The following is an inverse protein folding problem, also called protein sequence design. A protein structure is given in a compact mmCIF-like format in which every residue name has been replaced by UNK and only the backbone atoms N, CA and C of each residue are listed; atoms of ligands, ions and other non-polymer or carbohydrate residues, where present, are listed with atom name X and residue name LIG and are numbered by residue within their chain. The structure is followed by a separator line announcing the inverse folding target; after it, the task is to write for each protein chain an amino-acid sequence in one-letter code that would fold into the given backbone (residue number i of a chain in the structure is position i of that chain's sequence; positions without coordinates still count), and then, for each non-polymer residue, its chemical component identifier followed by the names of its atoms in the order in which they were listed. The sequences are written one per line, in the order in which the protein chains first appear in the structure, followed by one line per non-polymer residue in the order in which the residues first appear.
data_IF_569529637351
#
_entry.id   IF_569529637351
#
_cell.length_a   1.000
_cell.length_b   1.000
_cell.length_c   1.000
_cell.angle_alpha   90.00
_cell.angle_beta   90.00
_cell.angle_gamma   90.00
#
_symmetry.space_group_name_H-M   'P 1'
#
loop_
_entity.id
_entity.type
_entity.pdbx_description
1 polymer ?
#
# COMPACT_ATOMS: atom_id res chain seq x y z
N UNK A 1 -1.00 11.76 -36.38
CA UNK A 1 -0.41 12.13 -35.39
C UNK A 1 -0.51 11.42 -34.11
N UNK A 2 0.22 10.25 -33.68
CA UNK A 2 0.40 9.41 -32.78
C UNK A 2 0.77 9.70 -31.50
N UNK A 3 0.08 9.74 -30.48
CA UNK A 3 0.40 10.00 -28.95
C UNK A 3 -0.18 9.28 -27.85
N UNK A 4 0.95 8.21 -28.09
CA UNK A 4 1.05 6.83 -26.92
C UNK A 4 0.86 6.98 -25.67
N UNK A 5 -0.06 7.20 -24.95
CA UNK A 5 -0.01 7.35 -23.71
C UNK A 5 -1.82 6.44 -22.79
N UNK A 6 -2.10 5.39 -23.40
CA UNK A 6 -3.10 4.21 -22.96
C UNK A 6 -2.06 3.04 -22.48
N UNK A 7 -1.23 3.14 -22.64
CA UNK A 7 -0.17 2.03 -21.85
C UNK A 7 0.73 2.55 -20.90
N UNK A 8 0.60 3.52 -19.95
CA UNK A 8 1.21 3.11 -19.04
C UNK A 8 0.88 2.36 -17.88
N UNK A 9 2.43 2.21 -17.09
CA UNK A 9 2.40 1.04 -16.49
C UNK A 9 1.57 0.98 -15.41
N UNK A 10 1.07 1.91 -14.51
CA UNK A 10 0.21 2.46 -13.99
C UNK A 10 -1.46 2.15 -13.94
N UNK A 11 -1.48 2.98 -15.45
CA UNK A 11 -3.06 2.15 -16.31
C UNK A 11 -2.87 0.81 -16.33
N UNK A 12 -2.20 0.47 -16.80
CA UNK A 12 -2.12 -1.29 -17.03
C UNK A 12 -2.62 -2.30 -14.97
N UNK A 13 -1.94 -1.46 -14.37
CA UNK A 13 -1.84 -1.93 -12.85
C UNK A 13 -3.60 -1.92 -12.33
N UNK A 14 -3.84 -1.18 -12.40
CA UNK A 14 -5.26 -0.45 -12.43
C UNK A 14 -6.20 -1.13 -12.93
N UNK A 15 -5.94 -1.56 -14.02
CA UNK A 15 -6.97 -2.27 -14.84
C UNK A 15 -7.11 -3.91 -14.39
N UNK A 16 -5.97 -4.47 -14.05
CA UNK A 16 -5.89 -5.68 -13.48
C UNK A 16 -4.75 -6.73 -14.74
N UNK A 17 -4.32 -5.82 -15.71
CA UNK A 17 -3.62 -6.67 -16.65
C UNK A 17 -2.29 -6.58 -16.24
N UNK A 18 -1.44 -6.53 -14.51
CA UNK A 18 -0.15 -6.64 -14.74
C UNK A 18 -0.04 -7.78 -13.88
N UNK A 19 1.03 -8.37 -13.60
CA UNK A 19 1.65 -9.79 -13.30
C UNK A 19 1.54 -9.76 -11.64
N UNK A 20 0.78 -10.65 -11.16
CA UNK A 20 0.70 -10.51 -9.86
C UNK A 20 1.72 -10.63 -8.85
N UNK A 21 3.02 -11.35 -9.41
CA UNK A 21 3.96 -10.90 -8.39
C UNK A 21 4.90 -9.48 -8.54
N UNK A 22 4.63 -9.09 -9.89
CA UNK A 22 4.98 -7.48 -10.12
C UNK A 22 4.25 -6.97 -8.69
N UNK A 23 3.01 -7.04 -9.09
CA UNK A 23 2.30 -5.82 -8.36
C UNK A 23 2.56 -6.09 -6.57
N UNK A 24 3.03 -7.21 -6.22
CA UNK A 24 3.15 -8.09 -4.99
C UNK A 24 4.89 -7.40 -4.30
N UNK A 25 5.47 -7.93 -5.20
CA UNK A 25 6.82 -7.00 -4.85
C UNK A 25 6.85 -5.32 -4.82
N UNK A 26 6.50 -5.49 -5.97
CA UNK A 26 6.52 -3.34 -5.72
C UNK A 26 5.14 -2.44 -4.88
N UNK A 27 4.92 -3.65 -4.85
CA UNK A 27 3.97 -2.13 -3.60
C UNK A 27 3.91 -3.25 -2.25
N UNK A 28 4.22 -4.33 -1.57
CA UNK A 28 5.27 -4.56 -0.23
C UNK A 28 5.73 -4.02 0.18
N UNK A 29 7.11 -4.23 -1.05
CA UNK A 29 8.22 -3.92 -0.22
C UNK A 29 8.85 -2.09 -0.94
N UNK A 30 8.76 -1.80 -2.46
CA UNK A 30 9.40 -0.79 -2.44
C UNK A 30 8.40 0.49 -2.33
N UNK A 31 7.24 0.09 -1.96
CA UNK A 31 6.10 1.09 -1.95
C UNK A 31 6.00 1.20 -0.21
N UNK A 32 6.29 0.08 0.85
CA UNK A 32 6.25 0.11 2.34
C UNK A 32 7.77 1.02 2.54
N UNK A 33 8.47 0.55 1.93
CA UNK A 33 9.75 1.46 1.87
C UNK A 33 9.59 3.28 1.87
N UNK A 34 9.03 3.54 0.47
CA UNK A 34 9.21 4.45 0.02
C UNK A 34 8.43 5.27 1.14
N UNK A 35 7.38 4.45 1.65
CA UNK A 35 6.00 5.33 2.58
C UNK A 35 6.95 5.85 3.78
N UNK A 36 7.24 4.64 4.46
CA UNK A 36 8.33 4.88 5.54
C UNK A 36 9.37 5.73 5.46
N UNK A 37 9.84 5.63 4.37
CA UNK A 37 11.04 6.85 4.45
C UNK A 37 11.39 7.96 3.84
N UNK A 38 9.66 8.51 3.11
CA UNK A 38 9.13 9.89 2.86
C UNK A 38 8.42 10.43 4.54
N UNK A 39 7.68 9.27 5.20
CA UNK A 39 7.50 9.59 6.46
C UNK A 39 8.67 10.20 7.27
N UNK A 40 9.45 9.67 7.44
CA UNK A 40 10.66 9.88 8.47
C UNK A 40 11.32 10.83 8.04
N UNK A 41 11.68 11.36 6.55
CA UNK A 41 12.70 12.59 6.37
C UNK A 41 11.56 13.65 6.12
N UNK A 42 10.39 13.54 5.18
CA UNK A 42 9.77 14.84 5.10
C UNK A 42 9.06 15.48 6.33
N UNK A 43 8.82 14.41 7.38
CA UNK A 43 7.83 15.09 8.63
C UNK A 43 8.79 15.99 9.55
N UNK A 44 10.13 15.20 9.76
CA UNK A 44 11.12 16.37 10.82
C UNK A 44 11.48 17.77 9.31
N UNK A 45 11.82 17.90 7.75
CA UNK A 45 12.09 18.87 6.76
C UNK A 45 10.68 19.84 6.88
N UNK A 46 9.77 19.36 7.14
CA UNK A 46 8.76 20.15 6.87
C UNK A 46 7.98 21.13 8.81
N UNK A 47 8.75 21.02 9.59
CA UNK A 47 8.46 21.35 10.89
C UNK A 47 7.12 21.20 11.15
N UNK A 48 6.20 20.45 10.81
CA UNK A 48 5.20 20.00 11.22
C UNK A 48 5.18 19.32 12.62
N UNK A 49 4.25 19.98 13.36
CA UNK A 49 3.82 19.58 14.78
C UNK A 49 4.03 17.97 14.67
N UNK A 50 4.79 17.60 15.75
CA UNK A 50 5.25 16.12 16.01
C UNK A 50 3.67 15.04 15.57
N UNK A 51 2.62 15.41 16.07
CA UNK A 51 1.45 15.09 16.84
C UNK A 51 0.44 14.99 15.69
N UNK A 52 0.26 16.38 14.94
CA UNK A 52 -0.32 15.94 13.56
C UNK A 52 0.41 15.51 12.51
N UNK A 53 1.38 15.60 12.56
CA UNK A 53 2.32 15.04 11.36
C UNK A 53 2.22 13.18 11.72
N UNK A 54 1.91 12.70 13.25
CA UNK A 54 1.42 11.23 13.09
C UNK A 54 0.30 10.79 12.80
N UNK A 55 -0.31 11.97 13.29
CA UNK A 55 -2.12 11.48 12.64
C UNK A 55 -2.50 11.31 11.18
N UNK A 56 -1.43 12.01 10.54
CA UNK A 56 -1.66 12.29 8.78
C UNK A 56 -0.58 11.14 8.51
N UNK A 57 0.19 10.72 9.27
CA UNK A 57 0.87 9.16 8.52
C UNK A 57 0.39 8.11 8.49
N UNK A 58 -0.75 8.02 10.04
CA UNK A 58 -1.81 6.88 10.03
C UNK A 58 -2.85 6.86 9.17
N UNK A 59 -3.76 7.69 8.87
CA UNK A 59 -4.55 8.27 7.98
C UNK A 59 -3.89 7.54 6.48
N UNK A 60 -2.49 7.89 6.07
CA UNK A 60 -2.03 7.73 4.80
C UNK A 60 -1.92 6.41 5.05
N UNK A 61 -0.67 5.81 5.88
CA UNK A 61 -0.76 3.97 5.64
C UNK A 61 -2.34 3.75 5.89
N UNK A 62 -3.24 3.77 6.08
CA UNK A 62 -4.68 2.92 6.62
C UNK A 62 -5.10 3.02 5.00
N UNK A 63 -5.19 4.50 4.52
CA UNK A 63 -5.49 4.59 2.95
C UNK A 63 -4.84 3.77 2.01
N UNK A 64 -3.49 3.65 1.94
CA UNK A 64 -2.45 2.51 1.18
C UNK A 64 -3.03 1.04 1.09
N UNK A 65 -2.57 0.70 2.55
CA UNK A 65 -2.85 -0.43 2.87
C UNK A 65 -4.05 -1.43 3.12
N UNK A 66 -4.53 -0.04 3.78
CA UNK A 66 -6.47 -0.73 3.98
C UNK A 66 -7.35 -0.91 2.50
N UNK A 67 -7.18 -0.14 1.81
CA UNK A 67 -7.76 -0.26 0.39
C UNK A 67 -7.23 -0.29 -1.01
N UNK A 68 -5.88 0.70 -1.32
CA UNK A 68 -5.66 0.41 -2.24
C UNK A 68 -4.89 -0.69 -2.50
N UNK A 69 -4.02 -1.31 -1.84
CA UNK A 69 -3.15 -2.93 -1.92
C UNK A 69 -3.99 -3.90 -2.10
N UNK A 70 -5.21 -4.11 -1.04
CA UNK A 70 -6.07 -5.37 -1.26
C UNK A 70 -6.97 -5.22 -2.54
N UNK A 71 -7.38 -4.20 -3.06
CA UNK A 71 -7.83 -3.70 -4.12
C UNK A 71 -6.61 -4.01 -5.40
N UNK A 72 -5.45 -3.33 -5.62
CA UNK A 72 -4.71 -3.97 -6.86
C UNK A 72 -4.29 -5.01 -6.75
N UNK A 73 -4.35 -5.70 -5.74
CA UNK A 73 -4.09 -7.19 -5.67
C UNK A 73 -5.14 -8.36 -5.93
N UNK A 74 -6.44 -7.71 -5.73
CA UNK A 74 -7.27 -8.45 -6.34
C UNK A 74 -8.25 -8.34 -7.65
N UNK A 75 -7.43 -7.09 -7.70
CA UNK A 75 -7.53 -6.70 -9.64
C UNK A 75 -6.47 -7.48 -10.82
N UNK A 76 -5.42 -7.75 -9.89
CA UNK A 76 -4.48 -8.19 -10.53
C UNK A 76 -4.14 -10.20 -10.34
N UNK A 77 -5.10 -10.32 -9.20
CA UNK A 77 -4.78 -11.67 -8.46
C UNK A 77 -5.12 -12.91 -9.76
N UNK A 78 -6.05 -12.28 -10.52
CA UNK A 78 -6.22 -13.42 -11.62
C UNK A 78 -5.33 -13.20 -12.72
N UNK A 79 -4.36 -12.80 -12.97
CA UNK A 79 -3.00 -12.38 -14.25
C UNK A 79 -2.05 -13.29 -13.27
N UNK A 80 -2.17 -14.68 -13.60
CA UNK A 80 -1.10 -15.77 -12.56
C UNK A 80 -1.29 -16.91 -13.27
N UNK A 81 -0.21 -17.63 -13.42
CA UNK A 81 -0.54 -19.24 -14.03
C UNK A 81 -0.81 -20.16 -13.67
N UNK A 82 -1.61 -19.75 -11.80
CA UNK A 82 -1.13 -20.89 -11.03
C UNK A 82 -2.51 -20.15 -10.08
N UNK A 83 -3.19 -20.66 -9.73
CA UNK A 83 -4.22 -20.48 -8.62
C UNK A 83 -4.27 -20.91 -7.38
N UNK A 84 -2.99 -21.76 -7.02
CA UNK A 84 -2.73 -21.19 -5.64
C UNK A 84 -1.74 -19.77 -5.12
N UNK A 85 -1.24 -19.65 -6.13
CA UNK A 85 -0.54 -18.27 -6.08
C UNK A 85 -1.27 -17.01 -6.04
N UNK A 86 -2.60 -16.81 -7.06
CA UNK A 86 -3.69 -16.24 -6.75
C UNK A 86 -4.10 -16.44 -5.33
N UNK A 87 -4.86 -17.39 -4.99
CA UNK A 87 -5.24 -17.66 -3.24
C UNK A 87 -4.57 -17.43 -2.13
N UNK A 88 -3.13 -17.63 -2.49
CA UNK A 88 -1.77 -17.05 -1.48
C UNK A 88 -2.33 -15.28 -1.09
N UNK A 89 -1.91 -15.08 -2.50
CA UNK A 89 -1.93 -13.46 -2.92
C UNK A 89 -3.16 -12.96 -2.30
N UNK A 90 -4.27 -13.24 -2.49
CA UNK A 90 -5.62 -12.69 -1.37
C UNK A 90 -5.72 -13.05 0.13
N UNK A 91 -5.07 -13.97 0.55
CA UNK A 91 -5.11 -14.07 1.76
C UNK A 91 -4.18 -13.43 2.49
N UNK A 92 -2.92 -13.37 1.70
CA UNK A 92 -1.93 -12.31 2.36
C UNK A 92 -2.58 -11.37 2.39
N UNK A 93 -3.24 -10.50 1.27
CA UNK A 93 -3.68 -8.94 1.27
C UNK A 93 -4.65 -8.90 2.52
N UNK A 94 -5.56 -10.22 3.24
CA UNK A 94 -6.33 -9.91 4.08
C UNK A 94 -5.56 -10.11 5.47
N UNK A 95 -4.08 -11.00 4.90
CA UNK A 95 -3.56 -10.52 6.93
C UNK A 95 -3.10 -9.58 6.69
N UNK A 96 -2.37 -9.01 6.10
CA UNK A 96 -1.66 -7.60 6.13
C UNK A 96 -3.21 -6.38 6.52
N UNK A 97 -4.28 -6.02 5.97
CA UNK A 97 -5.44 -5.28 6.31
C UNK A 97 -5.49 -5.30 7.76
N UNK A 98 -5.13 -6.83 8.38
CA UNK A 98 -5.38 -6.93 9.72
C UNK A 98 -4.21 -6.35 10.57
N UNK A 99 -2.84 -6.21 10.16
CA UNK A 99 -1.87 -6.28 11.14
C UNK A 99 -2.18 -4.76 10.85
N UNK A 100 -2.58 -4.18 9.68
CA UNK A 100 -2.35 -2.70 9.61
C UNK A 100 -3.42 -1.97 10.25
N UNK A 101 -4.38 -2.53 10.17
CA UNK A 101 -5.41 -2.00 12.06
C UNK A 101 -4.96 -2.26 12.99
N UNK A 102 -4.37 -3.66 13.31
CA UNK A 102 -4.10 -3.60 14.69
C UNK A 102 -2.79 -2.92 14.65
N UNK A 103 -2.14 -2.26 14.39
CA UNK A 103 -1.08 -1.27 13.99
C UNK A 103 -1.18 -0.17 14.27
N UNK A 104 -2.07 0.35 13.20
CA UNK A 104 -2.66 1.50 13.66
C UNK A 104 -3.34 1.56 14.70
N UNK A 105 -4.37 0.82 15.24
CA UNK A 105 -4.56 0.70 16.70
C UNK A 105 -4.19 1.09 17.44
N UNK A 106 -2.88 0.47 18.08
CA UNK A 106 -1.67 0.78 19.29
C UNK A 106 -1.18 1.93 18.66
N UNK A 107 -0.78 2.04 17.75
CA UNK A 107 -0.21 3.49 17.91
C UNK A 107 -0.68 4.68 17.88
N UNK A 108 -2.21 4.23 17.63
CA UNK A 108 -3.24 5.98 18.39
C UNK A 108 -3.49 5.62 19.84
N UNK A 109 -3.73 4.02 19.88
CA UNK A 109 -3.67 4.16 21.79
C UNK A 109 -2.67 4.22 22.39
N UNK A 110 -0.86 4.30 21.98
CA UNK A 110 -0.20 4.70 22.14
C UNK A 110 0.16 6.62 22.62
N UNK A 111 -0.33 6.90 21.26
CA UNK A 111 -0.65 8.48 21.29
C UNK A 111 -1.97 9.09 22.50
N UNK A 112 -2.74 8.39 23.31
CA UNK A 112 -3.37 8.78 23.55
C UNK A 112 -2.93 8.54 25.15
N UNK A 113 -2.63 7.84 25.63
CA UNK A 113 -1.94 7.12 27.09
C UNK A 113 -0.21 7.76 27.38
N UNK A 114 0.32 8.45 26.72
CA UNK A 114 1.53 9.40 26.44
C UNK A 114 1.18 10.51 26.58
#
# INVERSE_FOLDING_TARGET
MENTNSNTWFNRLINGNERLWKVFWIYFILFGIFVNVCLKILVPLLSIDSDISNYGVIIVRVILYIFLMPFLIWKNSKNTNSRVWEIIAKILSILIVILEIIRSSLTLLTYMFI
#
